data_IF_653696835296
#
_entry.id   IF_653696835296
#
_cell.length_a   1.000
_cell.length_b   1.000
_cell.length_c   1.000
_cell.angle_alpha   90.00
_cell.angle_beta   90.00
_cell.angle_gamma   90.00
#
_symmetry.space_group_name_H-M   'P 1'
#
loop_
_entity.id
_entity.type
_entity.pdbx_description
1 polymer ?
#
# COMPACT_ATOMS: atom_id res chain seq x y z
N UNK A 1 4.86 4.46 25.16
CA UNK A 1 3.26 4.48 24.96
C UNK A 1 2.35 5.49 24.43
N UNK A 2 3.15 6.83 24.69
CA UNK A 2 2.58 8.07 24.25
C UNK A 2 2.52 8.62 22.81
N UNK A 3 3.60 8.14 22.07
CA UNK A 3 3.99 8.89 20.84
C UNK A 3 3.12 8.95 19.75
N UNK A 4 2.42 7.12 19.84
CA UNK A 4 1.69 6.87 18.55
C UNK A 4 0.32 7.35 18.74
N UNK A 5 -0.07 8.05 19.85
CA UNK A 5 -1.70 8.80 19.91
C UNK A 5 -1.09 10.43 18.89
N UNK A 6 0.28 10.70 18.58
CA UNK A 6 0.25 12.45 18.10
C UNK A 6 0.19 12.57 16.84
N UNK A 7 -0.15 11.05 16.21
CA UNK A 7 -0.28 11.47 14.70
C UNK A 7 -1.63 10.56 14.10
N UNK A 8 -2.21 9.78 15.18
CA UNK A 8 -3.09 8.46 15.21
C UNK A 8 -4.09 8.84 14.17
N UNK A 9 -4.68 10.18 13.74
CA UNK A 9 -5.31 10.69 12.82
C UNK A 9 -4.83 10.58 11.50
N UNK A 10 -3.64 11.18 11.40
CA UNK A 10 -2.96 11.35 10.05
C UNK A 10 -2.63 9.82 9.72
N UNK A 11 -2.21 9.11 10.29
CA UNK A 11 -1.69 7.94 9.91
C UNK A 11 -3.06 6.72 9.53
N UNK A 12 -3.96 6.85 10.32
CA UNK A 12 -5.38 5.94 10.40
C UNK A 12 -6.07 6.59 9.11
N UNK A 13 -6.17 7.49 8.28
CA UNK A 13 -6.22 8.51 7.35
C UNK A 13 -6.06 7.85 6.11
N UNK A 14 -4.56 7.81 6.11
CA UNK A 14 -3.87 7.16 4.94
C UNK A 14 -4.07 5.57 5.32
N UNK A 15 -4.14 5.11 6.14
CA UNK A 15 -4.46 3.78 6.12
C UNK A 15 -5.37 2.95 5.72
N UNK A 16 -6.68 4.10 5.93
CA UNK A 16 -7.88 3.60 5.26
C UNK A 16 -8.09 3.60 3.85
N UNK A 17 -7.61 4.59 3.39
CA UNK A 17 -7.51 5.38 1.75
C UNK A 17 -6.11 3.68 1.19
N UNK A 18 -5.46 3.69 1.60
CA UNK A 18 -4.58 2.46 1.44
C UNK A 18 -5.30 1.24 1.43
N UNK A 19 -5.79 0.89 2.46
CA UNK A 19 -6.74 -0.33 2.04
C UNK A 19 -7.78 -1.07 1.23
N UNK A 20 -8.43 0.61 1.28
CA UNK A 20 -9.80 0.58 -0.09
C UNK A 20 -9.22 0.51 -1.26
N UNK A 21 -7.75 1.14 -1.58
CA UNK A 21 -7.00 1.08 -2.92
C UNK A 21 -6.76 -0.58 -3.22
N UNK A 22 -6.01 -1.52 -2.41
CA UNK A 22 -5.46 -2.69 -1.79
C UNK A 22 -6.88 -3.64 -2.56
N UNK A 23 -7.85 -3.28 -1.54
CA UNK A 23 -9.89 -4.10 -1.50
C UNK A 23 -9.94 -4.09 -3.28
N UNK A 24 -9.62 -2.51 -4.09
CA UNK A 24 -10.13 -2.71 -5.31
C UNK A 24 -9.23 -3.47 -6.36
N UNK A 25 -7.72 -3.20 -6.11
CA UNK A 25 -6.78 -4.05 -6.71
C UNK A 25 -7.03 -5.43 -6.67
N UNK A 26 -7.37 -5.90 -5.38
CA UNK A 26 -7.23 -7.31 -5.09
C UNK A 26 -8.60 -7.96 -5.94
N UNK A 27 -10.02 -6.79 -6.25
CA UNK A 27 -10.62 -7.30 -7.21
C UNK A 27 -10.41 -7.58 -8.56
N UNK A 28 -9.24 -6.99 -8.88
CA UNK A 28 -9.07 -7.00 -10.21
C UNK A 28 -8.02 -8.17 -10.64
N UNK A 29 -7.49 -8.80 -9.77
CA UNK A 29 -7.41 -10.17 -10.13
C UNK A 29 -5.95 -10.08 -11.06
N UNK A 30 -5.48 -9.11 -11.07
CA UNK A 30 -4.33 -8.87 -12.52
C UNK A 30 -3.18 -9.38 -11.65
N UNK A 31 -2.72 -10.57 -11.74
CA UNK A 31 -0.74 -11.35 -12.01
C UNK A 31 0.20 -10.25 -11.64
N UNK A 32 -0.05 -9.41 -12.24
CA UNK A 32 0.87 -7.90 -12.50
C UNK A 32 0.92 -7.21 -11.39
N UNK A 33 -0.19 -7.16 -10.45
CA UNK A 33 -0.55 -6.25 -9.35
C UNK A 33 1.16 -6.57 -8.19
N UNK A 34 1.79 -7.61 -7.80
CA UNK A 34 3.32 -7.86 -7.26
C UNK A 34 3.98 -7.04 -7.36
N UNK A 35 4.26 -7.37 -8.75
CA UNK A 35 5.31 -6.17 -9.27
C UNK A 35 5.31 -4.75 -9.37
N UNK A 36 3.97 -4.53 -9.57
CA UNK A 36 4.07 -3.24 -9.68
C UNK A 36 3.54 -2.77 -8.20
N UNK A 37 2.98 -3.31 -7.13
CA UNK A 37 3.51 -2.95 -5.66
C UNK A 37 4.87 -3.22 -5.36
N UNK A 38 5.84 -4.20 -5.84
CA UNK A 38 6.99 -4.31 -5.17
C UNK A 38 8.08 -2.92 -5.64
N UNK A 39 7.18 -2.65 -7.28
CA UNK A 39 8.00 -1.20 -7.78
C UNK A 39 7.69 0.11 -6.91
N UNK A 40 6.62 0.35 -6.20
CA UNK A 40 6.28 1.46 -5.32
C UNK A 40 6.95 1.36 -3.99
N UNK A 41 7.02 -0.38 -3.80
CA UNK A 41 8.40 -0.23 -2.10
C UNK A 41 9.32 -0.16 -2.63
N UNK A 42 9.87 -0.22 -3.40
CA UNK A 42 11.31 0.08 -3.93
C UNK A 42 11.72 1.95 -4.49
N UNK A 43 10.71 2.47 -4.79
CA UNK A 43 10.89 3.61 -5.02
C UNK A 43 10.79 3.74 -6.58
N UNK A 44 10.92 2.62 -7.16
CA UNK A 44 10.94 2.37 -8.73
C UNK A 44 9.56 2.56 -9.80
N UNK A 45 8.66 3.81 -9.02
CA UNK A 45 7.64 3.73 -9.94
C UNK A 45 7.87 4.19 -11.10
N UNK A 46 6.96 3.74 -11.92
CA UNK A 46 6.78 4.37 -13.55
C UNK A 46 5.38 4.47 -14.01
N UNK A 47 5.28 5.78 -14.49
CA UNK A 47 3.82 6.20 -14.96
C UNK A 47 3.05 5.24 -15.56
N UNK A 48 3.60 4.05 -16.11
CA UNK A 48 2.25 3.25 -16.94
C UNK A 48 1.38 2.09 -15.97
N UNK A 49 2.06 2.46 -14.54
CA UNK A 49 1.13 1.32 -13.47
C UNK A 49 -0.52 2.45 -13.63
N UNK A 50 -1.40 0.98 -13.32
CA UNK A 50 -2.67 1.71 -12.95
C UNK A 50 -2.81 2.65 -11.96
N UNK A 51 -3.85 2.98 -12.49
CA UNK A 51 -4.33 4.82 -11.54
C UNK A 51 -4.24 4.59 -9.55
N UNK A 52 -4.60 3.18 -9.47
CA UNK A 52 -4.63 3.09 -8.09
C UNK A 52 -3.49 2.83 -7.58
N UNK A 53 -2.59 2.41 -8.32
CA UNK A 53 -1.04 1.69 -7.79
C UNK A 53 0.10 3.29 -7.94
N UNK A 54 -0.58 4.74 -8.83
CA UNK A 54 -0.03 5.50 -8.66
C UNK A 54 -0.51 6.05 -7.33
N UNK A 55 -1.59 6.13 -7.06
CA UNK A 55 -1.99 6.58 -6.01
C UNK A 55 -1.66 6.40 -4.52
N UNK A 56 -1.01 4.57 -4.62
CA UNK A 56 -0.32 3.88 -3.93
C UNK A 56 0.89 4.77 -3.54
N UNK A 57 1.42 4.80 -4.68
CA UNK A 57 2.88 5.70 -4.46
C UNK A 57 2.80 6.65 -3.99
N UNK A 58 1.97 7.66 -4.26
CA UNK A 58 1.99 9.41 -3.65
C UNK A 58 1.40 8.80 -2.39
N UNK A 59 0.77 7.97 -1.33
CA UNK A 59 0.03 7.74 -0.45
C UNK A 59 1.69 7.56 0.35
N UNK A 60 2.52 6.39 -0.16
CA UNK A 60 3.64 6.23 0.24
C UNK A 60 4.54 7.39 0.48
N UNK A 61 4.97 7.73 -0.33
CA UNK A 61 6.17 8.42 -1.09
C UNK A 61 6.14 10.41 -0.73
N UNK A 62 5.03 10.83 -1.06
CA UNK A 62 4.58 11.71 -1.20
C UNK A 62 3.34 12.38 -0.40
N UNK A 63 2.53 12.20 1.21
CA UNK A 63 1.66 12.42 1.96
C UNK A 63 1.78 13.71 2.08
N UNK A 64 2.49 15.08 1.63
CA UNK A 64 2.86 15.72 1.86
C UNK A 64 1.84 16.37 0.50
N UNK A 65 1.34 15.62 -0.43
CA UNK A 65 0.11 16.07 -1.38
C UNK A 65 -1.02 16.08 -0.72
N UNK A 66 -1.34 15.54 0.22
CA UNK A 66 -2.77 15.46 1.27
C UNK A 66 -2.90 15.96 1.96
N UNK A 67 -1.52 16.24 2.87
CA UNK A 67 -1.41 17.13 4.18
C UNK A 67 -0.40 18.04 3.91
N UNK A 68 -0.54 19.06 3.62
CA UNK A 68 0.59 20.14 3.74
C UNK A 68 1.02 20.55 4.84
N UNK A 69 2.42 20.60 5.08
CA UNK A 69 3.13 21.09 6.25
C UNK A 69 2.85 19.67 7.37
N UNK A 70 3.12 18.29 6.40
CA UNK A 70 2.91 17.70 7.34
C UNK A 70 4.09 17.26 8.62
N UNK A 71 4.46 16.90 9.40
CA UNK A 71 5.34 16.39 10.35
C UNK A 71 6.32 15.68 9.89
N UNK A 72 7.26 16.21 9.63
CA UNK A 72 8.17 14.52 9.27
C UNK A 72 8.59 13.34 10.51
N UNK A 73 8.49 13.61 11.19
CA UNK A 73 8.05 12.04 12.14
C UNK A 73 6.66 11.77 11.80
N UNK A 74 5.25 12.63 11.15
CA UNK A 74 4.40 11.82 10.93
C UNK A 74 4.36 10.99 9.31
N UNK A 75 5.42 11.84 8.67
CA UNK A 75 5.76 11.14 7.37
C UNK A 75 6.22 9.87 7.42
N UNK A 76 7.67 9.95 8.36
CA UNK A 76 7.89 8.54 8.37
C UNK A 76 6.99 7.43 9.07
N UNK A 77 6.00 7.64 9.90
CA UNK A 77 5.47 6.60 10.47
C UNK A 77 3.79 6.24 9.07
N UNK A 78 3.70 7.27 8.66
CA UNK A 78 3.07 6.86 7.79
C UNK A 78 3.41 5.80 6.40
N UNK A 79 4.68 6.57 6.28
CA UNK A 79 5.27 6.05 5.03
C UNK A 79 5.93 4.25 5.66
N UNK A 80 6.29 3.64 7.14
CA UNK A 80 6.61 2.64 7.65
C UNK A 80 4.94 2.12 7.42
N UNK A 81 3.80 2.67 8.46
CA UNK A 81 2.39 1.58 7.76
C UNK A 81 2.18 1.35 6.64
N UNK A 82 2.02 2.25 5.49
CA UNK A 82 2.01 1.66 4.54
C UNK A 82 2.91 0.74 3.70
N UNK A 83 3.75 0.92 4.05
CA UNK A 83 4.68 0.10 3.72
C UNK A 83 4.62 -1.11 3.95
N UNK A 84 4.63 -1.55 5.33
CA UNK A 84 4.14 -2.37 5.90
C UNK A 84 2.48 -3.07 5.54
N UNK A 85 1.93 -2.50 5.30
CA UNK A 85 0.03 -2.91 4.32
C UNK A 85 0.66 -2.79 3.17
N UNK A 86 1.48 -2.76 1.87
CA UNK A 86 1.74 -2.92 0.82
C UNK A 86 2.50 -4.64 1.52
N UNK A 87 3.53 -4.85 1.89
CA UNK A 87 4.05 -6.29 1.92
C UNK A 87 3.34 -7.36 2.58
N UNK A 88 1.93 -7.19 3.63
CA UNK A 88 1.23 -7.88 4.01
C UNK A 88 0.28 -8.58 3.00
N UNK A 89 -0.03 -7.31 1.96
CA UNK A 89 -0.77 -7.11 1.17
C UNK A 89 -0.24 -8.29 -0.25
N UNK A 90 1.21 -8.02 -0.09
CA UNK A 90 1.94 -8.98 -1.46
C UNK A 90 1.74 -10.53 -0.73
N UNK A 91 1.95 -10.76 0.41
CA UNK A 91 2.56 -11.76 1.14
C UNK A 91 0.78 -12.80 1.06
N UNK A 92 -0.25 -12.12 1.55
CA UNK A 92 -1.36 -12.62 1.41
C UNK A 92 -2.08 -12.85 0.00
N UNK A 93 -1.62 -12.02 -1.50
CA UNK A 93 -1.92 -12.26 -2.40
C UNK A 93 -0.85 -13.28 -2.89
N UNK A 94 0.02 -13.49 -2.73
CA UNK A 94 0.49 -14.53 -3.53
C UNK A 94 -0.08 -16.30 -2.76
N UNK A 95 -0.54 -16.16 -1.28
CA UNK A 95 -0.62 -17.20 -0.34
C UNK A 95 -2.10 -17.28 -1.33
N UNK A 96 -3.35 -16.62 -1.60
CA UNK A 96 -4.46 -16.75 -2.11
C UNK A 96 -3.74 -17.66 -3.58
N UNK A 97 -3.14 -16.94 -4.15
CA UNK A 97 -2.90 -17.62 -5.78
C UNK A 97 -2.30 -18.95 -5.86
N UNK A 98 -1.47 -19.16 -4.72
CA UNK A 98 -0.72 -20.52 -4.25
C UNK A 98 -2.05 -22.03 -3.96
N UNK A 99 -2.68 -21.48 -3.14
CA UNK A 99 -3.69 -22.13 -2.63
C UNK A 99 -5.14 -22.11 -3.88
N UNK A 100 -5.25 -21.32 -4.60
CA UNK A 100 -6.24 -21.20 -5.40
C UNK A 100 -5.35 -22.50 -6.91
N UNK A 101 -4.34 -22.66 -7.68
CA UNK A 101 -3.71 -23.60 -8.27
C UNK A 101 -3.90 -25.19 -7.17
N UNK A 102 -3.58 -24.87 -6.39
CA UNK A 102 -3.85 -26.20 -5.48
C UNK A 102 -5.32 -27.12 -5.56
N UNK A 103 -5.99 -26.24 -5.18
CA UNK A 103 -7.32 -26.69 -5.34
C UNK A 103 -8.23 -27.15 -6.95
N UNK A 104 -7.01 -26.60 -8.19
CA UNK A 104 -7.62 -26.67 -9.35
C UNK A 104 -7.13 -28.35 -9.55
N UNK A 105 -6.10 -28.44 -8.68
CA UNK A 105 -5.44 -30.37 -9.52
C UNK A 105 -5.94 -31.58 -8.48
N UNK A 106 -7.38 -31.67 -7.83
CA UNK A 106 -7.52 -32.45 -7.26
C UNK A 106 -8.96 -32.94 -8.30
#
# INVERSE_FOLDING_TARGET
MREHYKFFKEVNTFKVHAQTLLYRLRKQRDPNLINAIHLVIDGQFNSSLPAEIAILNDLLNHPEQFIKNINPDAKEEIQSEIKEMLMSFVTEFCDEAICSKAALRV
#
